data_IF_047261993318
#
_entry.id   IF_047261993318
#
_cell.length_a   1.000
_cell.length_b   1.000
_cell.length_c   1.000
_cell.angle_alpha   90.00
_cell.angle_beta   90.00
_cell.angle_gamma   90.00
#
_symmetry.space_group_name_H-M   'P 1'
#
loop_
_entity.id
_entity.type
_entity.pdbx_description
1 polymer ?
#
# COMPACT_ATOMS: atom_id res chain seq x y z
N UNK A 1 -12.65 0.52 3.48
CA UNK A 1 -11.40 -0.11 4.71
C UNK A 1 -11.97 0.32 5.66
N UNK A 2 -12.08 -0.42 6.87
CA UNK A 2 -12.90 0.09 8.11
C UNK A 2 -12.15 0.01 9.55
N UNK A 3 -11.96 0.78 10.29
CA UNK A 3 -11.21 0.59 11.59
C UNK A 3 -11.41 -0.35 12.68
N UNK A 4 -10.76 -1.39 12.83
CA UNK A 4 -11.65 -2.19 14.43
C UNK A 4 -11.62 -1.31 15.90
N UNK A 5 -12.08 -0.94 16.30
CA UNK A 5 -11.80 -0.09 17.47
C UNK A 5 -12.18 -0.51 18.45
N UNK A 6 -12.23 -1.76 18.63
CA UNK A 6 -12.18 -2.50 19.97
C UNK A 6 -14.49 -2.26 21.05
N UNK A 7 -14.34 -2.06 22.16
CA UNK A 7 -15.32 -2.01 22.43
C UNK A 7 -15.70 -0.37 22.58
N UNK A 8 -16.49 -0.04 22.10
CA UNK A 8 -16.66 1.97 22.02
C UNK A 8 -17.92 2.26 23.07
N UNK A 9 -17.74 3.38 23.66
CA UNK A 9 -18.83 4.29 24.55
C UNK A 9 -20.03 3.95 23.63
N UNK A 10 -20.91 4.42 24.44
CA UNK A 10 -22.09 4.85 23.89
C UNK A 10 -22.57 6.34 23.60
N UNK A 11 -22.57 6.63 22.24
CA UNK A 11 -23.15 7.45 21.37
C UNK A 11 -23.21 7.08 19.58
N UNK A 12 -22.82 8.00 19.01
CA UNK A 12 -23.53 7.76 17.75
C UNK A 12 -22.24 7.01 16.80
N UNK A 13 -21.36 7.21 17.54
CA UNK A 13 -20.18 6.78 16.88
C UNK A 13 -20.06 5.06 17.25
N UNK A 14 -20.62 4.15 18.39
CA UNK A 14 -20.91 2.99 18.69
C UNK A 14 -21.64 2.19 17.34
N UNK A 15 -20.85 1.42 16.92
CA UNK A 15 -21.43 0.82 15.73
C UNK A 15 -20.94 -0.55 15.88
N UNK A 16 -21.46 -1.68 15.65
CA UNK A 16 -21.23 -3.08 15.68
C UNK A 16 -20.25 -3.95 14.58
N UNK A 17 -19.11 -4.18 15.81
CA UNK A 17 -18.13 -4.32 15.10
C UNK A 17 -18.51 -6.14 14.74
N UNK A 18 -19.85 -6.83 14.89
CA UNK A 18 -19.49 -8.48 14.50
C UNK A 18 -19.34 -8.38 13.06
N UNK A 19 -18.35 -9.22 12.74
CA UNK A 19 -18.41 -9.37 11.30
C UNK A 19 -19.36 -9.76 10.53
N UNK A 20 -20.38 -9.93 10.32
CA UNK A 20 -21.77 -9.98 9.72
C UNK A 20 -22.22 -8.57 9.51
N UNK A 21 -22.02 -7.70 10.21
CA UNK A 21 -22.03 -6.34 10.26
C UNK A 21 -21.00 -5.34 9.62
N UNK A 22 -19.89 -5.88 9.60
CA UNK A 22 -18.61 -5.21 9.09
C UNK A 22 -18.54 -5.68 7.41
N UNK A 23 -19.18 -7.10 6.94
CA UNK A 23 -19.05 -7.38 5.61
C UNK A 23 -20.41 -6.73 5.03
N UNK A 24 -21.51 -6.56 6.09
CA UNK A 24 -22.32 -5.53 5.32
C UNK A 24 -22.46 -4.58 5.21
N UNK A 25 -21.37 -3.94 5.84
CA UNK A 25 -21.19 -2.47 5.48
C UNK A 25 -20.11 -2.56 4.52
N UNK A 26 -19.27 -3.02 4.82
CA UNK A 26 -18.01 -3.40 3.42
C UNK A 26 -18.97 -3.10 2.25
N UNK A 27 -19.82 -4.16 1.99
CA UNK A 27 -20.34 -4.61 0.52
C UNK A 27 -21.18 -3.87 -0.12
N UNK A 28 -21.97 -2.99 0.80
CA UNK A 28 -22.80 -1.98 0.70
C UNK A 28 -22.90 -1.26 -0.87
N UNK A 29 -21.52 -1.09 -1.13
CA UNK A 29 -21.15 -0.22 -2.84
C UNK A 29 -20.91 -1.30 -4.12
N UNK A 30 -21.65 -3.15 -3.65
CA UNK A 30 -21.16 -3.92 -4.57
C UNK A 30 -22.67 -4.52 -4.45
N UNK A 31 -23.60 -4.07 -3.99
CA UNK A 31 -24.80 -4.54 -3.83
C UNK A 31 -25.52 -4.36 -5.51
N UNK A 32 -26.37 -5.39 -5.86
CA UNK A 32 -26.95 -5.53 -6.87
C UNK A 32 -26.08 -5.19 -8.33
N UNK A 33 -24.78 -5.57 -7.89
CA UNK A 33 -23.82 -5.37 -9.11
C UNK A 33 -23.36 -6.91 -9.73
N UNK A 34 -24.20 -8.26 -9.13
CA UNK A 34 -23.36 -9.65 -9.24
C UNK A 34 -22.11 -10.01 -8.92
N UNK A 35 -21.43 -9.21 -8.21
CA UNK A 35 -20.68 -9.41 -7.88
C UNK A 35 -20.21 -10.51 -6.57
N UNK A 36 -18.63 -10.82 -6.73
CA UNK A 36 -18.78 -12.24 -5.65
C UNK A 36 -17.75 -11.80 -4.56
N UNK A 37 -18.19 -12.31 -3.07
CA UNK A 37 -17.61 -11.74 -1.90
C UNK A 37 -16.65 -13.01 -1.76
N UNK A 38 -15.02 -13.10 -1.63
CA UNK A 38 -14.45 -14.05 -0.94
C UNK A 38 -13.86 -13.08 0.63
N UNK A 39 -14.43 -14.50 1.56
CA UNK A 39 -13.91 -13.77 2.80
C UNK A 39 -12.86 -14.98 3.40
N UNK A 40 -12.23 -14.56 5.03
CA UNK A 40 -11.73 -15.40 6.02
C UNK A 40 -12.50 -16.10 6.82
N UNK A 41 -12.34 -16.57 7.49
CA UNK A 41 -12.88 -17.87 8.39
C UNK A 41 -13.77 -16.69 9.45
N UNK A 42 -13.10 -15.60 9.94
CA UNK A 42 -14.31 -14.74 10.79
C UNK A 42 -15.05 -13.62 9.91
N UNK A 43 -15.21 -13.87 8.99
CA UNK A 43 -15.64 -12.77 8.23
C UNK A 43 -17.00 -14.28 7.44
N UNK A 44 -17.18 -15.28 8.28
CA UNK A 44 -17.83 -16.53 7.14
C UNK A 44 -19.03 -16.83 8.10
N UNK A 45 -20.38 -16.90 7.77
CA UNK A 45 -21.27 -17.98 8.45
C UNK A 45 -22.32 -18.13 7.20
N UNK A 46 -23.36 -19.02 7.78
CA UNK A 46 -24.33 -19.33 6.91
C UNK A 46 -25.28 -18.12 6.39
N UNK A 47 -25.83 -17.71 7.85
CA UNK A 47 -27.13 -16.31 7.57
C UNK A 47 -26.50 -15.83 7.11
N UNK A 48 -25.23 -15.04 6.98
CA UNK A 48 -25.06 -13.99 6.37
C UNK A 48 -24.72 -14.11 4.60
N UNK A 49 -24.18 -15.58 4.50
CA UNK A 49 -24.22 -16.20 2.73
C UNK A 49 -25.39 -16.21 2.13
N UNK A 50 -27.02 -16.35 3.37
CA UNK A 50 -27.78 -15.86 2.88
C UNK A 50 -28.85 -14.76 2.75
N UNK A 51 -28.36 -14.13 3.73
CA UNK A 51 -28.91 -12.64 3.85
C UNK A 51 -27.74 -12.14 2.27
N UNK A 52 -26.89 -11.85 2.25
CA UNK A 52 -26.08 -11.49 1.01
C UNK A 52 -26.78 -11.76 -0.03
N UNK A 53 -26.83 -12.85 -0.15
CA UNK A 53 -27.76 -13.43 -1.72
C UNK A 53 -28.41 -12.87 -1.88
N UNK A 54 -29.70 -12.15 -1.13
CA UNK A 54 -30.37 -11.17 -1.44
C UNK A 54 -30.28 -10.05 -1.50
N UNK A 55 -29.26 -9.56 -1.00
CA UNK A 55 -28.86 -8.03 -1.08
C UNK A 55 -28.06 -7.76 -2.61
N UNK A 56 -27.33 -8.88 -2.85
CA UNK A 56 -26.06 -8.70 -4.25
C UNK A 56 -26.91 -9.13 -5.45
N UNK A 57 -28.20 -9.32 -5.23
CA UNK A 57 -28.80 -10.29 -6.34
C UNK A 57 -29.06 -8.90 -7.67
N UNK A 58 -28.72 -8.87 -8.71
CA UNK A 58 -29.07 -8.39 -10.23
C UNK A 58 -28.76 -9.28 -11.11
N UNK A 59 -30.23 -10.07 -11.65
CA UNK A 59 -29.83 -11.03 -12.76
C UNK A 59 -28.41 -11.39 -13.44
N UNK A 60 -27.88 -12.31 -12.39
CA UNK A 60 -26.49 -13.15 -12.83
C UNK A 60 -26.27 -14.30 -11.43
N UNK A 61 -25.97 -15.04 -12.99
CA UNK A 61 -26.10 -16.45 -12.65
C UNK A 61 -25.41 -17.33 -11.86
N UNK A 62 -24.55 -16.40 -10.92
CA UNK A 62 -22.84 -17.26 -10.52
C UNK A 62 -23.00 -15.89 -8.91
N UNK A 63 -22.89 -16.40 -7.71
CA UNK A 63 -22.66 -15.52 -6.34
C UNK A 63 -21.74 -16.50 -5.92
N UNK A 64 -20.46 -16.23 -5.57
CA UNK A 64 -20.04 -16.74 -4.54
C UNK A 64 -19.70 -16.03 -3.02
N UNK A 65 -19.94 -16.99 -2.26
CA UNK A 65 -19.65 -16.69 -0.93
C UNK A 65 -18.47 -17.84 -0.65
N UNK A 66 -17.15 -17.35 -0.12
CA UNK A 66 -15.76 -18.15 0.63
C UNK A 66 -16.04 -17.91 1.90
N UNK A 67 -16.32 -19.12 2.09
CA UNK A 67 -15.82 -19.36 3.73
C UNK A 67 -14.96 -20.54 4.01
N UNK A 68 -13.77 -20.04 5.15
CA UNK A 68 -13.19 -21.23 5.63
C UNK A 68 -13.72 -21.24 6.54
N UNK A 69 -13.86 -22.70 7.42
CA UNK A 69 -13.78 -23.13 8.49
C UNK A 69 -13.50 -24.36 9.04
N UNK A 70 -12.34 -23.83 10.53
CA UNK A 70 -10.87 -25.11 10.55
C UNK A 70 -12.55 -25.65 12.08
N UNK A 71 -12.74 -26.88 11.66
CA UNK A 71 -12.81 -28.20 12.92
C UNK A 71 -12.56 -29.37 12.25
N UNK A 72 -12.20 -30.49 13.75
CA UNK A 72 -11.63 -32.19 13.51
C UNK A 72 -12.81 -32.68 13.78
N UNK A 73 -12.60 -34.06 12.27
CA UNK A 73 -13.19 -35.04 11.94
C UNK A 73 -12.95 -35.30 10.51
N UNK A 74 -12.47 -36.50 10.47
CA UNK A 74 -12.44 -37.04 9.23
C UNK A 74 -13.51 -37.93 8.70
N UNK A 75 -13.23 -38.25 6.98
CA UNK A 75 -13.56 -38.22 6.28
C UNK A 75 -14.47 -37.62 5.33
N UNK A 76 -14.06 -36.86 4.54
CA UNK A 76 -15.14 -36.55 3.65
C UNK A 76 -16.27 -36.66 3.23
N UNK A 77 -17.67 -35.40 3.76
CA UNK A 77 -18.31 -35.16 4.25
C UNK A 77 -19.26 -33.82 2.81
N UNK A 78 -19.48 -34.19 2.01
CA UNK A 78 -20.84 -33.14 0.93
C UNK A 78 -21.59 -33.10 1.84
N UNK A 79 -22.14 -32.18 2.37
CA UNK A 79 -23.07 -31.76 3.08
C UNK A 79 -24.17 -31.17 1.93
N UNK A 80 -24.96 -31.61 1.26
CA UNK A 80 -26.12 -31.06 0.56
C UNK A 80 -26.86 -30.47 1.27
N UNK A 81 -26.71 -28.99 1.90
CA UNK A 81 -28.03 -28.64 2.43
C UNK A 81 -29.27 -28.29 1.31
N UNK A 82 -30.39 -28.63 1.76
CA UNK A 82 -31.06 -28.16 0.49
C UNK A 82 -31.62 -26.84 -0.14
N UNK A 83 -30.58 -26.27 0.41
CA UNK A 83 -30.28 -24.60 -0.22
C UNK A 83 -29.17 -24.60 -1.03
N UNK A 84 -28.18 -25.14 -1.95
CA UNK A 84 -27.19 -24.59 -2.75
C UNK A 84 -26.04 -24.55 -2.27
N UNK A 85 -25.44 -25.10 -0.68
CA UNK A 85 -24.43 -24.97 0.02
C UNK A 85 -23.30 -26.21 -0.41
N UNK A 86 -21.95 -26.03 -0.23
CA UNK A 86 -21.34 -26.97 -0.32
C UNK A 86 -20.18 -26.86 0.55
N UNK A 87 -19.66 -28.51 0.67
CA UNK A 87 -18.77 -28.64 2.23
C UNK A 87 -17.55 -29.49 1.77
N UNK A 88 -16.34 -28.93 1.48
CA UNK A 88 -15.32 -29.73 0.55
C UNK A 88 -14.20 -30.53 1.94
N UNK A 89 -13.69 -31.55 2.56
CA UNK A 89 -12.59 -31.48 3.05
C UNK A 89 -11.24 -32.74 2.57
N UNK A 90 -10.23 -32.14 2.31
CA UNK A 90 -9.11 -33.36 2.45
C UNK A 90 -8.04 -33.18 3.11
N UNK A 91 -7.11 -33.26 4.09
CA UNK A 91 -5.66 -33.63 4.21
C UNK A 91 -5.58 -34.61 5.56
N UNK A 92 -4.79 -35.35 5.59
CA UNK A 92 -3.84 -36.43 6.37
C UNK A 92 -3.96 -35.63 8.12
N UNK A 93 -4.63 -35.46 8.65
CA UNK A 93 -4.45 -34.85 10.19
C UNK A 93 -5.16 -33.22 10.25
N UNK A 94 -5.07 -32.49 8.74
CA UNK A 94 -5.99 -31.15 8.76
C UNK A 94 -7.11 -31.44 7.67
N UNK A 95 -8.35 -30.82 8.63
CA UNK A 95 -9.62 -30.44 7.82
C UNK A 95 -9.58 -29.39 7.26
N UNK A 96 -9.69 -28.68 6.04
CA UNK A 96 -10.14 -27.44 5.31
C UNK A 96 -11.75 -27.33 4.99
N UNK A 97 -13.00 -26.68 5.77
CA UNK A 97 -14.17 -26.60 5.32
C UNK A 97 -14.28 -25.54 5.10
N UNK A 98 -14.82 -25.65 3.58
CA UNK A 98 -15.14 -24.42 3.26
C UNK A 98 -16.85 -24.32 2.53
N UNK A 99 -17.43 -23.13 2.40
CA UNK A 99 -18.76 -22.87 1.75
C UNK A 99 -18.42 -22.17 0.70
N UNK A 100 -19.45 -22.04 -0.62
CA UNK A 100 -19.71 -21.96 -1.43
C UNK A 100 -21.09 -21.89 -2.23
N UNK A 101 -21.79 -20.99 -2.06
CA UNK A 101 -22.87 -20.88 -2.97
C UNK A 101 -22.80 -20.76 -4.75
N UNK A 102 -21.82 -20.97 -5.03
CA UNK A 102 -21.60 -20.40 -6.48
C UNK A 102 -20.97 -22.07 -7.33
N UNK A 103 -20.28 -22.72 -6.35
CA UNK A 103 -19.71 -24.62 -6.78
C UNK A 103 -20.48 -25.33 -6.47
N UNK A 104 -21.65 -25.66 -7.24
CA UNK A 104 -22.57 -26.31 -6.91
C UNK A 104 -22.34 -27.73 -7.49
N UNK A 105 -21.22 -28.56 -7.80
CA UNK A 105 -20.23 -29.17 -7.93
C UNK A 105 -19.41 -29.52 -7.04
N UNK A 106 -19.03 -30.51 -6.69
CA UNK A 106 -18.12 -31.30 -6.28
C UNK A 106 -17.06 -31.29 -7.19
N UNK A 107 -16.49 -30.60 -7.93
CA UNK A 107 -15.98 -30.99 -8.87
C UNK A 107 -13.90 -30.38 -8.58
N UNK A 108 -13.18 -31.71 -9.32
CA UNK A 108 -12.09 -31.77 -9.02
C UNK A 108 -11.16 -31.77 -10.12
N UNK A 109 -10.00 -30.69 -9.63
CA UNK A 109 -9.41 -30.47 -10.84
C UNK A 109 -8.43 -31.32 -11.78
N UNK A 110 -8.73 -31.81 -13.22
CA UNK A 110 -8.16 -32.80 -13.62
C UNK A 110 -6.70 -32.69 -14.31
N UNK A 111 -6.31 -31.73 -13.66
CA UNK A 111 -4.89 -30.91 -14.24
C UNK A 111 -3.82 -31.61 -13.04
N UNK A 112 -2.90 -32.50 -13.44
CA UNK A 112 -2.16 -32.73 -13.05
C UNK A 112 -0.81 -32.02 -11.97
N UNK A 113 -0.79 -31.05 -12.06
CA UNK A 113 -0.39 -29.84 -11.08
C UNK A 113 -1.07 -29.24 -10.38
N UNK A 114 -2.08 -29.56 -10.00
CA UNK A 114 -3.31 -29.07 -9.35
C UNK A 114 -3.59 -30.22 -7.71
N UNK A 115 -2.70 -31.52 -8.36
CA UNK A 115 -2.73 -32.49 -7.08
C UNK A 115 -4.13 -32.95 -6.52
N UNK A 116 -4.88 -33.18 -7.67
CA UNK A 116 -6.90 -33.61 -7.47
C UNK A 116 -7.41 -32.67 -6.28
N UNK A 117 -6.64 -31.25 -6.45
CA UNK A 117 -7.45 -30.36 -5.31
C UNK A 117 -9.55 -29.86 -6.16
N UNK A 118 -9.74 -29.44 -5.22
CA UNK A 118 -11.10 -29.01 -5.63
C UNK A 118 -11.46 -27.82 -6.12
N UNK A 119 -11.94 -27.49 -6.99
CA UNK A 119 -11.99 -25.93 -7.63
C UNK A 119 -12.28 -25.27 -6.93
N UNK A 120 -12.99 -25.10 -5.97
CA UNK A 120 -13.26 -24.47 -4.92
C UNK A 120 -11.74 -24.13 -4.31
N UNK A 121 -11.17 -24.53 -3.68
CA UNK A 121 -9.93 -24.31 -3.57
C UNK A 121 -8.95 -23.56 -3.94
N UNK A 122 -8.98 -23.90 -5.48
CA UNK A 122 -8.23 -22.99 -6.44
C UNK A 122 -8.63 -21.79 -6.70
N UNK A 123 -9.84 -21.21 -6.97
CA UNK A 123 -10.53 -20.36 -6.84
C UNK A 123 -10.30 -19.58 -5.84
N UNK A 124 -10.70 -19.88 -4.61
CA UNK A 124 -10.02 -19.19 -2.94
C UNK A 124 -8.48 -18.52 -3.53
N UNK A 125 -8.01 -19.39 -3.57
CA UNK A 125 -6.58 -18.89 -3.47
C UNK A 125 -5.86 -17.83 -4.59
N UNK A 126 -7.17 -18.05 -5.80
CA UNK A 126 -7.02 -16.91 -6.73
C UNK A 126 -7.43 -15.63 -6.85
N UNK A 127 -8.30 -15.56 -5.53
CA UNK A 127 -9.06 -14.20 -5.22
C UNK A 127 -8.44 -13.65 -4.68
N UNK A 128 -7.54 -13.31 -4.29
CA UNK A 128 -6.21 -12.18 -4.14
C UNK A 128 -6.01 -11.36 -2.76
N UNK A 129 -7.09 -11.96 -1.90
CA UNK A 129 -6.49 -11.46 -0.48
C UNK A 129 -5.44 -11.39 0.28
N UNK A 130 -4.42 -12.36 0.06
CA UNK A 130 -3.38 -12.92 0.44
C UNK A 130 -2.43 -11.65 -0.68
N UNK A 131 -2.21 -10.95 -2.10
CA UNK A 131 -2.08 -10.46 -2.75
C UNK A 131 -1.06 -9.08 -2.13
N UNK A 132 -2.76 -8.61 -1.90
CA UNK A 132 -2.62 -7.15 -1.23
C UNK A 132 -1.65 -6.55 -0.09
N UNK A 133 -1.63 -8.33 0.88
CA UNK A 133 -0.46 -7.62 1.97
C UNK A 133 0.49 -8.20 1.86
N UNK A 134 0.49 -9.19 0.75
CA UNK A 134 1.85 -9.52 0.17
C UNK A 134 2.53 -8.17 -0.30
N UNK A 135 2.10 -7.47 -1.02
CA UNK A 135 1.97 -6.41 -1.88
C UNK A 135 2.86 -5.09 -0.93
N UNK A 136 1.62 -4.91 0.14
CA UNK A 136 2.29 -4.96 1.27
C UNK A 136 3.30 -4.27 1.73
N UNK A 137 3.46 -5.65 2.45
CA UNK A 137 5.07 -5.64 2.92
C UNK A 137 5.77 -5.74 2.34
N UNK A 138 6.03 -6.29 1.18
CA UNK A 138 6.85 -5.89 0.14
C UNK A 138 7.86 -4.48 0.29
N UNK A 139 6.89 -3.25 0.31
CA UNK A 139 7.26 -2.04 -0.23
C UNK A 139 6.28 -1.55 0.76
N UNK A 140 6.16 -1.34 1.99
CA UNK A 140 6.02 -0.32 3.15
C UNK A 140 6.45 1.11 3.63
N UNK A 141 6.08 1.82 3.78
CA UNK A 141 6.34 3.18 3.91
C UNK A 141 6.08 3.39 5.52
N UNK A 142 5.53 1.84 6.11
CA UNK A 142 5.40 1.75 8.01
C UNK A 142 6.82 2.46 8.59
N UNK A 143 6.71 3.11 9.47
CA UNK A 143 7.96 3.55 10.87
C UNK A 143 8.11 3.14 12.33
N UNK A 144 8.83 2.61 12.32
CA UNK A 144 8.77 2.70 13.81
C UNK A 144 8.13 3.88 15.01
N UNK A 145 6.63 4.10 14.97
CA UNK A 145 6.17 5.46 15.80
C UNK A 145 5.84 5.05 16.85
N UNK A 146 5.96 5.83 18.19
CA UNK A 146 5.12 5.43 19.13
C UNK A 146 4.27 6.37 19.30
N UNK A 147 3.04 6.72 18.45
CA UNK A 147 1.87 7.44 17.81
C UNK A 147 1.16 6.61 17.15
N UNK A 148 -0.46 5.40 17.82
CA UNK A 148 -0.99 4.67 16.84
C UNK A 148 -1.42 5.40 15.45
N UNK A 149 -2.15 6.71 15.65
CA UNK A 149 -2.50 7.07 14.14
C UNK A 149 -2.06 6.79 13.22
N UNK A 150 -0.38 7.21 13.49
CA UNK A 150 0.77 7.04 12.35
C UNK A 150 0.91 5.84 11.55
N UNK A 151 0.63 4.80 12.52
CA UNK A 151 0.64 3.26 11.76
C UNK A 151 -0.69 3.76 10.69
N UNK A 152 -1.89 3.78 10.88
CA UNK A 152 -2.90 4.57 9.52
C UNK A 152 -2.68 5.00 8.95
N UNK A 153 -1.86 6.10 9.02
CA UNK A 153 -1.04 6.86 7.95
C UNK A 153 -0.34 6.49 7.36
N UNK A 154 0.55 5.40 7.55
CA UNK A 154 1.06 4.47 6.43
C UNK A 154 0.89 3.77 5.97
N UNK A 155 -0.17 3.19 6.54
CA UNK A 155 -1.09 2.00 5.83
C UNK A 155 -2.04 2.41 4.99
N UNK A 156 -2.42 3.88 4.70
CA UNK A 156 -3.18 4.58 3.99
C UNK A 156 -2.57 4.95 2.53
N UNK A 157 -1.20 5.18 3.03
CA UNK A 157 0.05 5.44 1.61
C UNK A 157 0.02 4.41 1.20
N UNK A 158 0.39 2.90 1.75
CA UNK A 158 0.54 2.17 1.02
C UNK A 158 -0.64 1.54 -0.27
N UNK A 159 -2.04 1.34 0.50
CA UNK A 159 -2.95 1.51 0.09
C UNK A 159 -3.10 2.23 -1.17
N UNK A 160 -3.11 3.57 -1.02
CA UNK A 160 -2.86 4.50 -1.71
C UNK A 160 -2.19 3.70 -3.21
N UNK A 161 -0.65 4.01 -3.06
CA UNK A 161 0.12 3.41 -3.78
C UNK A 161 -0.21 2.12 -4.57
N UNK A 162 -0.68 0.96 -3.85
CA UNK A 162 -1.14 0.01 -4.47
C UNK A 162 -2.21 0.26 -5.86
N UNK A 163 -3.69 1.10 -5.38
CA UNK A 163 -4.55 1.59 -5.76
C UNK A 163 -4.00 2.23 -7.03
N UNK A 164 -3.20 3.28 -7.06
CA UNK A 164 -2.71 4.41 -8.16
C UNK A 164 -2.10 3.49 -9.01
N UNK A 165 -1.31 2.23 -8.26
CA UNK A 165 -0.37 1.30 -9.94
C UNK A 165 -1.59 0.54 -10.31
N UNK A 166 -2.69 0.40 -9.94
CA UNK A 166 -3.44 -0.64 -10.86
C UNK A 166 -3.92 0.59 -11.39
N UNK A 167 -4.67 1.54 -11.21
CA UNK A 167 -5.02 2.60 -12.24
C UNK A 167 -4.23 2.68 -13.47
N UNK A 168 -2.95 3.12 -12.77
CA UNK A 168 -2.03 3.74 -14.06
C UNK A 168 -1.52 2.12 -15.11
N UNK A 169 -1.63 0.99 -14.93
CA UNK A 169 -1.80 -0.41 -15.35
C UNK A 169 -2.69 -0.40 -16.42
N UNK A 170 -3.78 0.22 -15.37
CA UNK A 170 -5.23 -0.23 -16.72
C UNK A 170 -5.36 0.51 -17.59
N UNK A 171 -4.73 1.99 -17.10
CA UNK A 171 -4.88 3.15 -18.17
C UNK A 171 -3.31 2.53 -19.18
N UNK A 172 -2.43 2.29 -19.22
CA UNK A 172 -1.23 2.20 -19.67
C UNK A 172 -0.75 0.99 -20.00
N UNK A 173 -1.92 -0.01 -20.54
CA UNK A 173 -1.59 -1.70 -21.04
C UNK A 173 -0.33 -1.94 -21.60
N UNK A 174 0.50 -1.04 -22.16
CA UNK A 174 1.69 -1.35 -23.09
C UNK A 174 2.79 -1.34 -22.11
N UNK A 175 3.05 -0.18 -21.59
CA UNK A 175 3.69 0.17 -20.20
C UNK A 175 3.23 -0.20 -18.73
N UNK A 176 4.13 -1.59 -18.87
CA UNK A 176 4.11 -1.95 -17.11
C UNK A 176 5.54 -1.52 -17.05
N UNK A 177 5.34 -0.95 -15.94
CA UNK A 177 6.28 -0.59 -15.65
C UNK A 177 6.62 -1.54 -13.96
N UNK A 178 7.56 -1.42 -14.00
CA UNK A 178 8.09 -2.78 -12.51
C UNK A 178 7.26 -1.74 -11.69
N UNK A 179 6.90 -2.19 -10.36
CA UNK A 179 6.42 -1.25 -9.19
C UNK A 179 7.36 -0.48 -8.46
N UNK A 180 8.82 -1.07 -8.20
CA UNK A 180 9.76 -0.21 -7.87
C UNK A 180 10.10 1.25 -8.84
N UNK A 181 10.10 1.14 -9.86
CA UNK A 181 10.11 2.07 -10.68
C UNK A 181 9.08 3.40 -10.81
N UNK A 182 7.56 2.32 -10.32
CA UNK A 182 6.54 3.48 -10.45
C UNK A 182 6.32 4.02 -8.92
N UNK A 183 6.40 3.43 -8.24
CA UNK A 183 6.92 4.12 -6.81
C UNK A 183 7.82 4.87 -6.78
N UNK A 184 8.86 5.00 -7.33
CA UNK A 184 10.10 5.84 -7.36
C UNK A 184 9.96 7.31 -8.04
N UNK A 185 9.23 6.87 -9.11
CA UNK A 185 8.94 8.19 -10.37
C UNK A 185 7.60 8.66 -9.49
N UNK A 186 6.65 8.49 -8.61
CA UNK A 186 5.62 8.87 -8.03
C UNK A 186 5.90 9.72 -6.34
N UNK A 187 7.03 8.88 -6.07
CA UNK A 187 7.81 9.86 -5.08
C UNK A 187 8.75 10.94 -5.24
N UNK A 188 9.03 10.61 -6.79
CA UNK A 188 9.95 12.20 -7.12
C UNK A 188 9.24 12.96 -7.67
N UNK A 189 8.10 12.57 -8.44
CA UNK A 189 7.15 13.96 -8.61
C UNK A 189 6.17 14.18 -7.01
N UNK A 190 6.12 13.93 -6.31
CA UNK A 190 5.72 14.38 -5.10
C UNK A 190 6.77 15.49 -4.41
N UNK A 191 7.45 14.95 -4.92
CA UNK A 191 8.63 16.25 -4.46
C UNK A 191 9.28 17.36 -4.90
N UNK A 192 9.22 17.61 -6.37
CA UNK A 192 9.25 18.38 -7.38
C UNK A 192 9.19 19.85 -7.20
N UNK A 193 8.07 19.73 -6.08
CA UNK A 193 7.25 21.60 -5.77
C UNK A 193 8.29 21.66 -4.89
N UNK A 194 8.44 20.68 -3.66
CA UNK A 194 9.25 21.02 -2.73
C UNK A 194 11.06 21.42 -3.10
N UNK A 195 11.40 21.06 -4.17
CA UNK A 195 12.74 20.76 -4.17
C UNK A 195 12.50 22.02 -4.96
N UNK A 196 11.91 22.95 -5.92
CA UNK A 196 11.74 24.10 -6.32
C UNK A 196 11.69 25.23 -5.64
N UNK A 197 11.07 25.10 -4.57
CA UNK A 197 11.17 25.99 -3.52
C UNK A 197 12.49 25.97 -2.95
N UNK A 198 12.90 24.93 -2.48
CA UNK A 198 14.28 24.77 -1.85
C UNK A 198 15.30 25.31 -2.49
N UNK A 199 15.36 25.32 -3.94
CA UNK A 199 16.56 25.21 -4.93
C UNK A 199 16.73 27.15 -4.96
N UNK A 200 15.27 27.86 -4.55
CA UNK A 200 15.64 29.48 -4.56
C UNK A 200 15.72 29.75 -3.25
N UNK A 201 15.71 29.34 -1.86
CA UNK A 201 15.53 29.84 -0.72
C UNK A 201 17.01 29.89 -0.17
N UNK A 202 17.42 31.47 0.10
CA UNK A 202 18.82 31.87 0.36
C UNK A 202 18.99 31.25 1.86
N UNK A 203 17.99 30.84 2.25
CA UNK A 203 18.26 30.65 4.23
C UNK A 203 19.02 29.07 4.17
N UNK A 204 19.06 28.14 2.82
CA UNK A 204 19.38 26.97 2.77
C UNK A 204 20.93 27.01 2.53
N UNK A 205 21.77 25.69 2.50
CA UNK A 205 23.28 25.81 1.98
C UNK A 205 23.27 25.88 0.56
N UNK A 206 24.36 26.20 0.10
CA UNK A 206 24.43 26.24 -0.93
C UNK A 206 24.36 24.75 -1.85
N UNK A 207 25.23 24.26 -1.11
CA UNK A 207 25.04 22.89 -1.29
C UNK A 207 23.72 22.12 -1.83
N UNK A 208 22.98 21.99 -0.68
CA UNK A 208 21.38 21.80 -1.07
C UNK A 208 20.76 22.37 -2.02
N UNK A 209 21.00 23.67 -2.13
CA UNK A 209 20.25 24.34 -3.12
C UNK A 209 20.76 23.45 -4.45
N UNK A 210 21.89 23.89 -4.88
CA UNK A 210 22.40 22.70 -6.40
C UNK A 210 21.78 21.20 -6.27
N UNK A 211 21.60 20.53 -5.21
CA UNK A 211 21.17 19.20 -5.48
C UNK A 211 19.88 19.41 -5.39
N UNK A 212 18.69 20.37 -4.58
CA UNK A 212 17.38 20.63 -5.36
C UNK A 212 17.34 20.91 -6.68
N UNK A 213 17.90 21.98 -7.33
CA UNK A 213 17.86 22.68 -8.79
C UNK A 213 18.26 21.14 -9.76
N UNK A 214 19.49 20.46 -9.68
CA UNK A 214 19.57 19.32 -10.44
C UNK A 214 18.27 18.51 -10.37
N UNK A 215 18.10 18.43 -9.26
CA UNK A 215 17.17 17.00 -8.92
C UNK A 215 15.58 17.45 -9.42
N UNK A 216 15.62 18.88 -9.49
CA UNK A 216 14.05 19.10 -10.34
C UNK A 216 14.40 19.92 -11.52
N UNK A 217 15.45 19.28 -12.41
CA UNK A 217 15.49 19.78 -14.14
C UNK A 217 15.25 21.20 -14.20
N UNK A 218 15.65 22.17 -12.86
CA UNK A 218 15.76 23.31 -13.33
C UNK A 218 17.46 23.65 -13.68
N UNK A 219 18.08 23.71 -14.99
CA UNK A 219 19.71 23.89 -15.05
C UNK A 219 19.66 25.34 -14.50
N UNK A 220 18.92 26.06 -14.52
CA UNK A 220 19.90 27.75 -13.63
C UNK A 220 19.17 28.00 -11.94
N UNK A 221 20.57 27.52 -11.46
CA UNK A 221 20.85 28.36 -10.34
C UNK A 221 20.99 29.97 -10.72
N UNK A 222 20.53 30.48 -10.24
CA UNK A 222 21.05 32.25 -10.39
C UNK A 222 22.66 31.99 -10.40
N UNK A 223 22.96 32.29 -11.30
CA UNK A 223 24.30 32.80 -11.51
C UNK A 223 24.90 33.77 -10.56
N UNK A 224 25.93 33.51 -9.64
CA UNK A 224 26.34 34.30 -8.93
C UNK A 224 26.81 35.82 -9.43
N UNK A 225 25.94 36.49 -9.68
CA UNK A 225 25.80 37.91 -10.30
C UNK A 225 27.21 38.75 -10.32
N UNK A 226 28.51 38.61 -10.75
CA UNK A 226 29.75 39.34 -9.52
C UNK A 226 29.07 40.03 -9.51
N UNK A 227 28.91 41.15 -8.27
CA UNK A 227 28.64 42.05 -7.62
C UNK A 227 30.05 42.42 -7.07
N UNK A 228 30.63 42.68 -8.03
CA UNK A 228 32.20 43.92 -7.44
C UNK A 228 31.89 44.34 -6.35
N UNK A 229 32.92 44.58 -5.45
CA UNK A 229 32.82 45.36 -4.22
C UNK A 229 32.19 44.75 -3.09
N UNK A 230 31.54 43.40 -3.72
CA UNK A 230 31.08 42.96 -2.10
C UNK A 230 32.10 41.87 -1.26
N UNK A 231 31.99 42.20 0.18
CA UNK A 231 32.74 41.42 1.12
C UNK A 231 31.81 40.07 0.96
N UNK A 232 32.57 38.71 0.91
CA UNK A 232 31.84 37.57 1.17
C UNK A 232 32.77 36.97 1.86
N UNK A 233 32.21 35.36 2.44
CA UNK A 233 33.00 34.43 3.46
C UNK A 233 34.31 33.82 2.32
N UNK A 234 35.17 33.41 3.07
CA UNK A 234 36.23 32.28 2.80
C UNK A 234 35.67 31.18 2.63
N UNK A 235 35.72 30.55 1.44
CA UNK A 235 35.16 29.14 1.08
C UNK A 235 36.03 28.34 1.75
N UNK A 236 37.83 28.44 2.38
CA UNK A 236 38.40 27.52 2.82
C UNK A 236 38.36 27.62 4.69
N UNK A 237 38.12 28.79 4.93
CA UNK A 237 38.13 29.38 6.84
C UNK A 237 37.23 28.30 7.16
N UNK A 238 37.35 27.93 8.75
CA UNK A 238 36.32 27.58 9.53
C UNK A 238 35.02 28.39 9.57
N UNK A 239 34.02 27.97 9.67
CA UNK A 239 32.91 29.15 9.03
C UNK A 239 32.50 29.80 10.79
N UNK A 240 32.93 29.47 11.60
CA UNK A 240 32.91 29.86 13.51
C UNK A 240 33.73 31.50 12.97
N UNK A 241 35.12 31.15 12.76
CA UNK A 241 35.86 32.70 12.07
C UNK A 241 35.43 33.76 11.35
N UNK A 242 34.03 33.08 10.49
CA UNK A 242 33.72 34.11 9.65
C UNK A 242 34.27 35.33 8.83
N UNK A 243 35.96 34.77 8.77
CA UNK A 243 36.56 35.25 7.80
C UNK A 243 36.10 35.63 6.12
N UNK A 244 36.10 37.09 6.15
CA UNK A 244 35.24 37.91 4.74
C UNK A 244 36.43 38.50 4.19
N UNK A 245 36.30 37.98 2.78
CA UNK A 245 37.57 38.62 1.44
C UNK A 245 36.65 39.29 0.48
N UNK A 246 37.60 39.76 0.07
CA UNK A 246 36.66 40.74 -1.48
C UNK A 246 37.70 39.81 -2.72
N UNK A 247 38.22 38.95 -2.56
CA UNK A 247 39.09 38.44 -3.43
C UNK A 247 38.12 37.04 -3.92
N UNK A 248 37.50 37.40 -5.11
CA UNK A 248 36.74 36.18 -5.61
C UNK A 248 37.06 35.95 -7.16
N UNK A 249 37.33 34.56 -7.41
CA UNK A 249 37.39 33.75 -8.90
C UNK A 249 35.80 33.33 -9.10
N UNK A 250 35.95 32.27 -8.63
CA UNK A 250 34.47 31.05 -8.77
C UNK A 250 33.75 31.57 -7.34
N UNK A 251 34.94 31.80 -6.24
CA UNK A 251 34.20 31.50 -4.56
C UNK A 251 35.45 32.46 -3.83
N UNK A 252 34.71 33.50 -3.02
CA UNK A 252 35.66 33.78 -2.24
C UNK A 252 36.94 33.38 -1.62
N UNK A 253 38.51 33.89 -1.29
CA UNK A 253 39.26 33.35 -0.79
C UNK A 253 40.26 34.08 -0.06
N UNK A 254 40.55 34.58 1.27
CA UNK A 254 41.67 35.09 1.43
C UNK A 254 42.62 34.20 1.05
N UNK A 255 43.60 35.45 1.03
CA UNK A 255 45.31 35.42 0.67
C UNK A 255 45.86 34.20 1.50
N UNK A 256 45.50 34.44 2.49
CA UNK A 256 46.25 33.31 3.40
C UNK A 256 45.25 32.46 4.21
N UNK A 257 44.55 31.14 3.96
CA UNK A 257 43.43 30.33 4.35
C UNK A 257 44.04 29.64 6.02
N UNK A 258 43.25 30.45 6.97
CA UNK A 258 43.50 29.89 8.15
C UNK A 258 43.01 28.31 8.45
N UNK A 259 43.15 27.57 7.44
CA UNK A 259 42.85 25.77 7.94
C UNK A 259 43.60 25.47 9.27
N UNK A 260 42.28 24.31 10.09
CA UNK A 260 42.58 23.68 10.85
C UNK A 260 43.92 22.78 10.71
N UNK A 261 45.22 23.36 11.90
CA UNK A 261 46.61 23.21 11.69
C UNK A 261 45.73 21.88 12.16
N UNK A 262 46.22 20.42 11.40
CA UNK A 262 46.48 19.59 12.46
C UNK A 262 48.02 19.54 12.26
N UNK A 263 47.89 20.10 13.98
CA UNK A 263 48.79 19.30 15.15
C UNK A 263 49.09 17.75 14.80
N UNK A 264 50.27 17.75 14.00
CA UNK A 264 50.69 15.88 14.36
C UNK A 264 50.88 15.42 15.10
#
# INVERSE_FOLDING_TARGET
MELYTGKQKEGPYKISNSATDVVLRLSRPIYDSGRNITADNWFSSIPLAKELLEKIKKNCQYNLFLLKIEWIISPCLVLETNDNSFIHTKKKNKNVIMLSIMHLDGSISEQPEHNSKPEIILFYNNTGVHTIDEMCSTYSVSRKVRRWPLVLFFRLIDLAGINAEVIFSTNNRNNKLIRRKFLEEVGLSLLKVSLKKRAVSKYIPRSLRQKASKSSGEEKLPECSKVVGIRGRCAVCPRDKDIKTTNSCQLYMCQVPQTYGNSI
#
